data_IF_573428966866
#
_entry.id   IF_573428966866
#
_cell.length_a   1.000
_cell.length_b   1.000
_cell.length_c   1.000
_cell.angle_alpha   90.00
_cell.angle_beta   90.00
_cell.angle_gamma   90.00
#
_symmetry.space_group_name_H-M   'P 1'
#
loop_
_entity.id
_entity.type
_entity.pdbx_description
1 polymer ?
#
# COMPACT_ATOMS: atom_id res chain seq x y z
N UNK A 1 -28.68 -34.55 -33.33
CA UNK A 1 -29.00 -32.94 -32.65
C UNK A 1 -28.22 -33.03 -31.37
N UNK A 2 -27.93 -33.70 -30.82
CA UNK A 2 -26.65 -33.90 -29.71
C UNK A 2 -25.43 -33.43 -29.87
N UNK A 3 -24.92 -34.28 -31.41
CA UNK A 3 -23.37 -33.70 -31.86
C UNK A 3 -23.83 -32.34 -32.44
N UNK A 4 -24.04 -31.31 -32.36
CA UNK A 4 -24.51 -30.42 -32.93
C UNK A 4 -24.24 -28.89 -32.01
N UNK A 5 -25.08 -29.72 -30.36
CA UNK A 5 -24.85 -28.72 -29.26
C UNK A 5 -23.02 -28.85 -28.90
N UNK A 6 -22.55 -30.00 -28.68
CA UNK A 6 -21.19 -30.37 -28.47
C UNK A 6 -20.76 -29.57 -28.97
N UNK A 7 -20.44 -29.77 -30.23
CA UNK A 7 -19.81 -28.80 -31.25
C UNK A 7 -19.89 -27.22 -31.23
N UNK A 8 -20.55 -26.64 -30.96
CA UNK A 8 -21.16 -25.02 -30.56
C UNK A 8 -20.62 -25.02 -29.29
N UNK A 9 -20.75 -25.63 -28.09
CA UNK A 9 -20.04 -24.87 -26.86
C UNK A 9 -18.63 -25.63 -27.08
N UNK A 10 -18.24 -26.37 -28.02
CA UNK A 10 -15.88 -26.59 -27.91
C UNK A 10 -15.80 -25.44 -28.87
N UNK A 11 -16.75 -24.88 -29.72
CA UNK A 11 -15.93 -23.81 -30.37
C UNK A 11 -16.20 -22.68 -29.64
N UNK A 12 -17.42 -22.39 -28.50
CA UNK A 12 -17.26 -21.22 -28.12
C UNK A 12 -16.24 -21.15 -27.33
N UNK A 13 -15.86 -22.26 -25.98
CA UNK A 13 -14.95 -22.32 -25.33
C UNK A 13 -13.73 -21.80 -26.13
N UNK A 14 -13.05 -22.55 -27.08
CA UNK A 14 -12.08 -22.90 -28.28
C UNK A 14 -11.78 -20.75 -28.27
N UNK A 15 -12.88 -20.03 -28.70
CA UNK A 15 -12.56 -19.13 -29.24
C UNK A 15 -12.75 -17.94 -28.14
N UNK A 16 -13.30 -18.16 -27.07
CA UNK A 16 -13.11 -17.19 -25.84
C UNK A 16 -11.68 -17.76 -25.45
N UNK A 17 -11.21 -18.74 -25.17
CA UNK A 17 -9.99 -19.29 -24.97
C UNK A 17 -8.65 -18.40 -26.10
N UNK A 18 -8.85 -18.06 -27.54
CA UNK A 18 -7.96 -17.62 -28.29
C UNK A 18 -8.22 -16.10 -27.88
N UNK A 19 -9.58 -15.49 -27.97
CA UNK A 19 -9.63 -14.08 -27.75
C UNK A 19 -8.84 -13.98 -26.21
N UNK A 20 -8.86 -14.21 -24.80
CA UNK A 20 -8.75 -14.45 -24.49
C UNK A 20 -6.80 -14.33 -24.31
N UNK A 21 -6.04 -15.08 -25.18
CA UNK A 21 -5.09 -15.29 -25.04
C UNK A 21 -4.55 -14.11 -25.95
N UNK A 22 -5.26 -13.71 -26.58
CA UNK A 22 -4.83 -12.70 -27.98
C UNK A 22 -4.55 -10.96 -26.62
N UNK A 23 -5.69 -10.80 -26.25
CA UNK A 23 -5.69 -10.20 -25.08
C UNK A 23 -5.14 -10.30 -23.76
N UNK A 24 -4.28 -11.27 -23.45
CA UNK A 24 -2.97 -11.38 -22.75
C UNK A 24 -2.02 -10.86 -23.52
N UNK A 25 -1.13 -10.88 -24.51
CA UNK A 25 -0.39 -10.56 -25.17
C UNK A 25 -0.68 -9.11 -25.58
N UNK A 26 -1.86 -8.23 -25.29
CA UNK A 26 -1.81 -7.06 -25.29
C UNK A 26 -1.18 -6.45 -24.06
N UNK A 27 -1.26 -6.62 -22.79
CA UNK A 27 -0.49 -6.29 -21.59
C UNK A 27 0.46 -5.87 -21.83
N UNK A 28 0.58 -4.67 -21.21
CA UNK A 28 2.10 -3.84 -21.16
C UNK A 28 2.83 -5.26 -20.05
N UNK A 29 2.48 -5.67 -19.08
CA UNK A 29 3.43 -6.50 -18.43
C UNK A 29 3.99 -7.90 -19.36
N UNK A 30 3.22 -7.86 -20.32
CA UNK A 30 3.74 -9.52 -21.34
C UNK A 30 4.28 -8.96 -22.43
N UNK A 31 4.55 -7.50 -22.42
CA UNK A 31 4.90 -6.84 -23.90
C UNK A 31 6.47 -7.12 -23.80
N UNK A 32 7.16 -7.38 -25.13
CA UNK A 32 8.51 -7.55 -25.24
C UNK A 32 9.64 -6.38 -25.37
N UNK A 33 10.30 -5.83 -24.73
CA UNK A 33 10.62 -4.64 -25.41
C UNK A 33 12.22 -5.10 -26.05
N UNK A 34 11.83 -4.37 -27.02
CA UNK A 34 13.42 -4.90 -28.07
C UNK A 34 14.42 -4.08 -27.81
N UNK A 35 14.55 -3.23 -27.13
CA UNK A 35 15.78 -3.06 -26.66
C UNK A 35 16.63 -3.95 -25.48
N UNK A 36 16.32 -5.01 -25.43
CA UNK A 36 16.52 -5.65 -24.48
C UNK A 36 16.76 -7.23 -25.05
N UNK A 37 16.52 -7.68 -26.24
CA UNK A 37 16.22 -8.52 -27.15
C UNK A 37 17.87 -9.61 -27.08
N UNK A 38 18.73 -8.96 -26.40
CA UNK A 38 20.16 -9.27 -26.62
C UNK A 38 20.33 -9.66 -25.03
N UNK A 39 19.47 -9.27 -24.02
CA UNK A 39 19.69 -9.49 -22.74
C UNK A 39 20.61 -10.81 -21.93
N UNK A 40 20.60 -11.90 -22.43
CA UNK A 40 21.10 -12.90 -22.64
C UNK A 40 22.69 -13.00 -23.01
N UNK A 41 23.34 -12.57 -23.56
CA UNK A 41 24.51 -11.91 -24.05
C UNK A 41 25.28 -11.25 -23.58
N UNK A 42 24.52 -9.66 -22.62
CA UNK A 42 25.43 -8.41 -21.70
C UNK A 42 26.19 -8.83 -21.32
N UNK A 43 27.20 -8.08 -20.93
CA UNK A 43 27.99 -8.16 -19.70
C UNK A 43 26.77 -7.74 -18.55
N UNK A 44 27.50 -8.10 -17.14
CA UNK A 44 27.27 -8.25 -16.05
C UNK A 44 27.61 -6.51 -15.67
N UNK A 45 27.77 -5.51 -16.02
CA UNK A 45 28.22 -4.01 -16.63
C UNK A 45 27.04 -3.69 -17.47
N UNK A 46 26.74 -3.82 -18.16
CA UNK A 46 26.08 -3.74 -19.31
C UNK A 46 23.92 -4.05 -18.69
N UNK A 47 23.92 -5.31 -17.95
CA UNK A 47 23.07 -5.40 -17.46
C UNK A 47 22.61 -4.87 -16.16
N UNK A 48 23.47 -4.46 -15.67
CA UNK A 48 23.34 -3.54 -14.56
C UNK A 48 22.75 -2.04 -14.75
N UNK A 49 23.32 -1.66 -15.73
CA UNK A 49 23.16 -0.35 -16.54
C UNK A 49 21.27 -0.28 -17.02
N UNK A 50 21.66 -1.33 -17.80
CA UNK A 50 19.74 -1.29 -18.45
C UNK A 50 19.10 -1.77 -17.74
N UNK A 51 19.05 -2.64 -16.27
CA UNK A 51 17.96 -2.78 -15.40
C UNK A 51 17.98 -0.72 -14.50
N UNK A 52 18.92 -0.47 -14.58
CA UNK A 52 19.12 1.02 -13.78
C UNK A 52 18.23 1.85 -14.41
N UNK A 53 18.47 2.31 -16.19
CA UNK A 53 17.84 2.68 -16.93
C UNK A 53 16.72 2.14 -16.67
N UNK A 54 15.95 0.97 -16.94
CA UNK A 54 15.08 0.61 -16.98
C UNK A 54 13.99 1.52 -15.99
N UNK A 55 14.42 0.49 -14.81
CA UNK A 55 13.68 1.17 -12.94
C UNK A 55 13.89 3.01 -13.18
N UNK A 56 14.29 3.75 -13.78
CA UNK A 56 14.57 5.07 -13.94
C UNK A 56 13.20 5.78 -14.40
N UNK A 57 12.23 4.86 -15.79
CA UNK A 57 11.49 5.53 -15.80
C UNK A 57 9.93 4.99 -14.94
N UNK A 58 10.00 4.29 -13.88
CA UNK A 58 8.92 3.83 -12.81
C UNK A 58 8.27 5.38 -12.12
N UNK A 59 9.70 6.23 -11.58
CA UNK A 59 8.92 7.50 -10.74
C UNK A 59 8.21 8.36 -12.19
N UNK A 60 8.89 8.57 -13.17
CA UNK A 60 7.98 9.07 -13.93
C UNK A 60 6.42 8.81 -14.39
N UNK A 61 6.72 7.44 -14.36
CA UNK A 61 5.31 6.77 -14.60
C UNK A 61 3.91 7.37 -13.73
N UNK A 62 4.79 7.19 -12.61
CA UNK A 62 4.26 7.13 -10.85
C UNK A 62 3.65 9.00 -11.18
N UNK A 63 4.33 9.53 -11.48
CA UNK A 63 4.42 11.50 -11.54
C UNK A 63 3.03 11.68 -13.09
N UNK A 64 2.93 11.06 -13.83
CA UNK A 64 1.50 11.20 -14.71
C UNK A 64 0.34 10.74 -13.57
N UNK A 65 0.11 9.98 -12.79
CA UNK A 65 -1.08 9.65 -12.35
C UNK A 65 -0.97 10.06 -10.97
N UNK A 66 -0.26 10.88 -10.29
CA UNK A 66 -0.33 11.73 -9.07
C UNK A 66 -1.39 12.68 -8.73
N UNK A 67 -2.70 13.18 -9.42
CA UNK A 67 -3.88 13.64 -9.23
C UNK A 67 -4.54 12.26 -9.06
N UNK A 68 -4.47 11.18 -9.69
CA UNK A 68 -5.26 10.12 -9.04
C UNK A 68 -4.84 9.43 -7.94
N UNK A 69 -4.19 9.07 -7.92
CA UNK A 69 -3.00 8.95 -6.24
C UNK A 69 -4.02 9.79 -5.64
N UNK A 70 -3.65 11.36 -4.98
CA UNK A 70 -4.05 12.02 -3.95
C UNK A 70 -5.87 11.81 -4.09
N UNK A 71 -6.35 11.44 -4.85
CA UNK A 71 -7.82 11.42 -4.62
C UNK A 71 -8.60 10.41 -3.99
N UNK A 72 -7.62 9.12 -4.22
CA UNK A 72 -7.36 7.99 -3.68
C UNK A 72 -7.23 7.99 -1.93
N UNK A 73 -6.34 8.73 -1.89
CA UNK A 73 -5.74 8.90 -0.10
C UNK A 73 -6.35 9.80 0.03
N UNK A 74 -7.14 10.77 -0.72
CA UNK A 74 -8.45 11.83 -0.04
C UNK A 74 -9.24 10.84 0.84
N UNK A 75 -10.07 9.94 -0.06
CA UNK A 75 -10.83 8.84 0.37
C UNK A 75 -10.33 8.04 1.30
N UNK A 76 -9.51 7.56 1.72
CA UNK A 76 -8.49 6.87 2.39
C UNK A 76 -8.63 7.82 3.68
N UNK A 77 -8.12 8.76 3.64
CA UNK A 77 -8.14 9.82 4.78
C UNK A 77 -9.61 10.06 5.82
N UNK A 78 -10.28 10.53 4.90
CA UNK A 78 -11.75 10.56 5.10
C UNK A 78 -12.16 9.28 6.16
N UNK A 79 -11.90 8.17 5.54
CA UNK A 79 -12.76 6.72 5.82
C UNK A 79 -12.07 6.53 7.06
N UNK A 80 -10.78 6.86 7.22
CA UNK A 80 -9.59 6.49 8.36
C UNK A 80 -9.94 7.48 9.67
N UNK A 81 -10.40 9.12 9.48
CA UNK A 81 -10.87 9.65 10.06
C UNK A 81 -12.40 9.60 10.77
N UNK A 82 -13.36 8.63 10.40
CA UNK A 82 -14.04 8.14 10.93
C UNK A 82 -14.00 6.73 11.51
N UNK A 83 -12.60 6.16 11.99
CA UNK A 83 -12.50 4.92 12.57
C UNK A 83 -12.44 3.58 11.07
N UNK A 84 -12.29 4.02 10.15
CA UNK A 84 -12.25 2.83 9.00
C UNK A 84 -10.47 2.33 8.78
N UNK A 85 -10.39 1.32 8.19
CA UNK A 85 -8.96 0.68 7.86
C UNK A 85 -8.73 0.68 6.83
N UNK A 86 -7.50 0.96 6.57
CA UNK A 86 -6.06 0.79 5.20
C UNK A 86 -6.46 -0.69 4.98
N UNK A 87 -6.35 -1.60 4.17
CA UNK A 87 -7.05 -3.11 3.71
C UNK A 87 -5.78 -3.46 2.40
N UNK A 88 -4.98 -3.78 2.27
CA UNK A 88 -4.20 -4.38 1.36
C UNK A 88 -4.99 -5.26 0.54
N UNK A 89 -4.71 -6.15 -0.67
CA UNK A 89 -5.47 -7.38 -0.74
C UNK A 89 -4.44 -7.92 -1.96
N UNK A 90 -3.49 -8.66 -2.73
CA UNK A 90 -3.09 -9.12 -3.92
C UNK A 90 -2.09 -10.97 -3.63
N UNK A 91 -2.13 -11.08 -5.07
CA UNK A 91 -0.90 -12.24 -4.94
C UNK A 91 0.53 -12.12 -5.59
N UNK A 92 1.26 -13.12 -5.09
CA UNK A 92 2.97 -12.80 -5.18
C UNK A 92 3.58 -12.17 -5.15
N UNK A 93 3.66 -11.17 -5.43
CA UNK A 93 4.70 -9.79 -5.13
C UNK A 93 4.02 -8.99 -4.70
N UNK A 94 2.69 -9.01 -5.69
CA UNK A 94 2.10 -8.12 -4.90
C UNK A 94 1.36 -7.74 -3.82
N UNK A 95 0.77 -8.56 -3.48
CA UNK A 95 0.57 -9.26 -2.30
C UNK A 95 1.54 -9.16 -1.13
N UNK A 96 2.52 -9.89 -1.12
CA UNK A 96 3.61 -9.18 -0.14
C UNK A 96 4.52 -8.06 -0.36
N UNK A 97 3.78 -7.41 -1.34
CA UNK A 97 4.49 -5.60 -1.14
C UNK A 97 3.12 -5.14 -0.08
N UNK A 98 2.22 -5.28 -0.17
CA UNK A 98 0.91 -5.06 0.83
C UNK A 98 1.05 -5.63 2.15
N UNK A 99 1.46 -6.53 2.40
CA UNK A 99 1.95 -7.52 4.01
C UNK A 99 3.29 -6.50 4.18
N UNK A 100 4.02 -5.92 3.47
CA UNK A 100 5.42 -5.55 4.01
C UNK A 100 4.74 -4.11 4.12
N UNK A 101 4.43 -3.20 3.59
CA UNK A 101 3.77 -2.02 3.83
C UNK A 101 3.08 -1.93 5.42
N UNK A 102 2.04 -2.78 5.16
CA UNK A 102 1.50 -3.11 6.26
C UNK A 102 1.97 -2.83 7.57
N UNK A 103 2.79 -4.08 7.84
CA UNK A 103 3.47 -4.59 8.78
C UNK A 103 4.73 -3.23 9.49
N UNK A 104 5.10 -2.81 8.35
CA UNK A 104 6.21 -1.33 8.99
C UNK A 104 4.93 0.11 9.43
N UNK A 105 3.82 -0.16 9.26
CA UNK A 105 3.00 0.60 9.81
C UNK A 105 2.73 1.12 11.40
N UNK A 106 2.38 -0.31 11.99
CA UNK A 106 2.23 -0.29 13.26
C UNK A 106 4.23 0.44 13.92
N UNK A 107 5.35 -0.03 14.15
CA UNK A 107 6.70 0.34 14.12
C UNK A 107 6.69 2.31 14.21
N UNK A 108 6.15 2.33 12.88
CA UNK A 108 6.10 3.46 11.93
C UNK A 108 5.75 4.53 12.88
N UNK A 109 4.47 4.37 12.63
CA UNK A 109 3.15 5.31 13.15
C UNK A 109 2.30 4.86 14.19
N UNK A 110 2.51 3.98 15.50
CA UNK A 110 1.78 3.22 16.15
C UNK A 110 0.49 3.14 15.85
N UNK A 111 0.19 2.09 15.03
CA UNK A 111 -1.07 2.11 14.73
C UNK A 111 -1.66 0.61 14.76
N UNK A 112 -2.84 0.59 15.19
CA UNK A 112 -2.91 -1.31 16.04
C UNK A 112 -2.27 -2.02 14.46
N UNK A 113 -2.48 -2.74 14.57
CA UNK A 113 -2.10 -3.85 13.49
C UNK A 113 -3.46 -4.66 12.80
N UNK A 114 -4.67 -4.24 13.17
CA UNK A 114 -6.36 -4.02 13.18
C UNK A 114 -6.25 -2.94 11.89
N UNK A 115 -5.61 -2.03 12.20
CA UNK A 115 -5.77 -0.77 11.46
C UNK A 115 -5.57 -0.52 9.87
N UNK A 116 -3.81 -1.40 9.76
CA UNK A 116 -3.68 -1.49 8.08
C UNK A 116 -3.57 -3.04 7.85
N UNK A 117 -3.98 -3.83 7.45
CA UNK A 117 -4.66 -4.99 7.44
C UNK A 117 -3.99 -5.32 6.06
N UNK A 118 -3.37 -6.72 5.54
CA UNK A 118 -2.98 -6.99 4.07
C UNK A 118 -3.47 -8.67 4.01
N UNK A 119 -4.03 -8.92 3.06
CA UNK A 119 -4.06 -10.54 2.59
C UNK A 119 -3.59 -10.96 1.44
N UNK A 120 -2.68 -12.09 1.35
CA UNK A 120 -2.21 -12.22 0.06
C UNK A 120 -2.44 -13.81 -0.37
N UNK A 121 -2.86 -14.01 -1.66
CA UNK A 121 -3.16 -15.12 -2.14
C UNK A 121 -2.66 -16.46 -1.51
N UNK A 122 -3.08 -17.13 -0.90
CA UNK A 122 -2.59 -18.31 -0.26
C UNK A 122 -2.09 -18.25 1.17
N UNK A 123 -2.12 -17.16 1.56
CA UNK A 123 -2.30 -17.25 2.96
C UNK A 123 -0.87 -16.53 3.58
N UNK A 124 0.08 -16.94 5.13
CA UNK A 124 0.68 -16.46 5.59
C UNK A 124 1.80 -17.15 4.91
N UNK A 125 1.62 -18.32 4.37
CA UNK A 125 2.50 -19.39 3.35
C UNK A 125 3.29 -19.26 2.46
N UNK A 126 1.89 -18.03 1.87
CA UNK A 126 2.16 -17.66 0.29
C UNK A 126 3.74 -16.46 0.36
N UNK A 127 3.91 -15.43 1.45
CA UNK A 127 4.94 -15.18 1.94
C UNK A 127 6.44 -15.17 1.56
N UNK A 128 6.55 -16.01 1.85
CA UNK A 128 7.81 -17.12 2.11
C UNK A 128 8.25 -17.85 0.92
N UNK A 129 7.06 -18.56 0.44
CA UNK A 129 7.25 -19.67 -0.72
C UNK A 129 5.42 -18.92 -2.08
N UNK A 130 6.05 -19.13 -3.15
CA UNK A 130 4.79 -19.30 -4.12
C UNK A 130 4.03 -20.26 -3.90
N UNK A 131 2.43 -20.10 -4.02
CA UNK A 131 1.11 -20.42 -3.85
C UNK A 131 0.95 -20.81 -4.96
N UNK A 132 1.03 -21.61 -6.00
CA UNK A 132 0.11 -21.85 -7.03
C UNK A 132 -1.20 -22.01 -7.05
N UNK A 133 -1.88 -22.10 -7.86
CA UNK A 133 -3.24 -21.51 -8.13
C UNK A 133 -4.25 -21.00 -6.97
N UNK A 134 -3.83 -20.40 -6.04
CA UNK A 134 -4.51 -19.10 -5.07
C UNK A 134 -5.01 -18.10 -5.67
N UNK A 135 -4.18 -17.69 -6.73
CA UNK A 135 -4.80 -16.35 -7.35
C UNK A 135 -5.57 -16.94 -8.27
N UNK A 136 -6.04 -17.45 -8.97
CA UNK A 136 -6.98 -18.13 -9.64
C UNK A 136 -7.95 -18.10 -9.16
N UNK A 137 -8.20 -18.05 -8.07
CA UNK A 137 -9.62 -18.12 -6.76
C UNK A 137 -10.19 -17.15 -6.35
N UNK A 138 -11.26 -16.25 -7.15
CA UNK A 138 -11.81 -15.05 -6.48
C UNK A 138 -12.40 -15.69 -5.43
N UNK A 139 -13.26 -16.48 -4.90
CA UNK A 139 -14.12 -16.63 -3.38
C UNK A 139 -12.99 -16.71 -2.29
N UNK A 140 -11.54 -17.39 -2.61
CA UNK A 140 -10.74 -16.59 -1.41
C UNK A 140 -10.46 -15.23 -1.32
N UNK A 141 -10.28 -14.43 -2.14
CA UNK A 141 -10.66 -13.19 -1.69
C UNK A 141 -11.57 -12.60 -0.96
N UNK A 142 -12.89 -12.93 -1.06
CA UNK A 142 -13.95 -12.56 -0.98
C UNK A 142 -14.25 -13.40 0.89
N UNK A 143 -13.36 -14.38 0.92
CA UNK A 143 -13.46 -15.11 1.90
C UNK A 143 -12.58 -14.39 3.44
N UNK A 144 -11.05 -13.96 2.68
CA UNK A 144 -10.40 -13.28 3.42
C UNK A 144 -11.19 -11.62 3.71
N UNK A 145 -11.43 -10.91 3.13
CA UNK A 145 -12.29 -9.79 3.41
C UNK A 145 -13.15 -10.21 4.39
N UNK A 146 -14.01 -11.21 4.19
CA UNK A 146 -15.27 -11.53 5.17
C UNK A 146 -14.92 -11.73 6.61
N UNK A 147 -13.29 -12.32 6.95
CA UNK A 147 -12.94 -12.99 8.09
C UNK A 147 -12.61 -11.96 8.84
N UNK A 148 -12.88 -10.33 8.35
CA UNK A 148 -12.37 -9.28 8.88
C UNK A 148 -13.49 -8.38 9.30
N UNK A 149 -15.12 -8.70 8.28
CA UNK A 149 -16.24 -8.22 8.45
C UNK A 149 -15.99 -6.78 7.76
N UNK A 150 -15.11 -6.73 6.79
CA UNK A 150 -15.01 -5.66 5.97
C UNK A 150 -16.21 -4.76 5.49
N UNK A 151 -16.40 -3.13 6.18
CA UNK A 151 -17.65 -2.68 5.53
C UNK A 151 -17.74 -1.23 5.29
N UNK A 152 -18.47 -0.54 5.31
CA UNK A 152 -18.54 1.03 4.41
C UNK A 152 -17.14 1.79 4.14
N UNK A 153 -16.36 1.83 5.65
CA UNK A 153 -15.87 2.72 6.46
C UNK A 153 -14.66 2.44 6.01
N UNK A 154 -14.38 1.04 5.18
CA UNK A 154 -13.22 0.35 5.08
C UNK A 154 -12.79 1.36 3.55
N UNK A 155 -11.21 1.17 3.38
CA UNK A 155 -10.55 0.76 2.01
C UNK A 155 -9.79 -0.11 1.71
N UNK A 156 -10.30 -0.50 0.67
CA UNK A 156 -9.70 -1.93 0.06
C UNK A 156 -9.22 -1.50 -1.18
N UNK A 157 -7.79 -1.56 -1.05
CA UNK A 157 -6.49 -1.85 -2.23
C UNK A 157 -6.05 -3.08 -2.98
N UNK A 158 -6.51 -3.32 -4.14
CA UNK A 158 -6.83 -4.33 -4.95
C UNK A 158 -5.54 -3.96 -5.80
N UNK A 159 -4.10 -5.11 -5.13
CA UNK A 159 -3.22 -5.25 -5.99
C UNK A 159 -2.61 -6.15 -6.71
N UNK A 160 -2.54 -5.56 -8.14
CA UNK A 160 -2.38 -6.69 -9.35
C UNK A 160 -1.45 -6.19 -10.21
N UNK A 161 -0.54 -6.34 -10.83
CA UNK A 161 0.56 -6.06 -12.26
C UNK A 161 -0.14 -6.22 -13.36
N UNK A 162 -0.86 -7.18 -13.96
CA UNK A 162 -1.87 -7.64 -15.05
C UNK A 162 -3.33 -7.03 -14.87
N UNK A 163 -3.78 -6.59 -13.52
CA UNK A 163 -5.02 -6.32 -13.30
C UNK A 163 -6.37 -7.27 -13.87
N UNK A 164 -5.89 -8.47 -13.45
CA UNK A 164 -6.48 -9.14 -14.17
C UNK A 164 -6.69 -10.64 -12.88
N UNK A 165 -6.06 -10.50 -11.67
CA UNK A 165 -5.95 -11.61 -10.99
C UNK A 165 -7.52 -11.39 -10.60
N UNK A 166 -8.03 -12.84 -10.45
CA UNK A 166 -9.30 -13.24 -9.76
C UNK A 166 -9.58 -13.39 -8.38
N UNK A 167 -8.35 -13.49 -7.70
CA UNK A 167 -8.54 -13.50 -6.15
C UNK A 167 -8.65 -11.88 -6.02
N UNK A 168 -7.98 -10.70 -6.58
CA UNK A 168 -8.28 -9.73 -6.20
C UNK A 168 -9.33 -8.98 -6.82
N UNK A 169 -10.07 -9.34 -8.07
CA UNK A 169 -11.27 -9.27 -8.15
C UNK A 169 -12.53 -9.54 -7.91
N UNK A 170 -12.30 -10.48 -7.01
CA UNK A 170 -13.50 -10.63 -5.98
C UNK A 170 -13.66 -10.36 -4.81
N UNK A 171 -12.53 -9.74 -4.17
CA UNK A 171 -12.16 -8.95 -2.99
C UNK A 171 -12.75 -7.83 -3.54
N UNK A 172 -12.16 -7.12 -4.86
CA UNK A 172 -13.09 -5.41 -4.78
C UNK A 172 -14.15 -5.97 -4.93
N UNK A 173 -15.16 -6.78 -5.97
CA UNK A 173 -16.22 -6.91 -5.89
C UNK A 173 -16.98 -6.78 -4.83
N UNK A 174 -16.45 -7.80 -3.61
CA UNK A 174 -17.39 -8.11 -2.58
C UNK A 174 -17.08 -6.87 -1.54
N UNK A 175 -15.60 -6.25 -1.54
CA UNK A 175 -15.70 -4.98 -0.96
C UNK A 175 -16.43 -3.48 -1.63
N UNK A 176 -16.41 -3.64 -2.37
CA UNK A 176 -17.47 -2.87 -3.44
C UNK A 176 -18.97 -2.99 -2.83
N UNK A 177 -19.25 -4.20 -3.00
CA UNK A 177 -21.16 -4.50 -2.74
C UNK A 177 -21.76 -4.45 -1.37
N UNK A 178 -20.45 -4.04 0.42
CA UNK A 178 -20.72 -3.93 1.07
C UNK A 178 -20.32 -2.12 1.82
N UNK A 179 -19.93 -1.16 0.36
CA UNK A 179 -19.45 0.15 0.35
C UNK A 179 -18.90 0.28 0.83
N UNK A 180 -17.38 -0.45 1.20
CA UNK A 180 -16.36 -0.08 1.27
C UNK A 180 -15.33 0.87 0.12
N UNK A 181 -14.03 1.56 0.34
CA UNK A 181 -13.68 2.45 -0.19
C UNK A 181 -13.03 1.33 -1.24
N UNK A 182 -12.75 1.41 -2.59
CA UNK A 182 -12.59 0.37 -3.68
C UNK A 182 -11.16 1.05 -4.38
N UNK A 183 -9.71 0.62 -4.66
CA UNK A 183 -8.55 1.48 -5.31
C UNK A 183 -8.33 0.41 -5.78
N UNK A 184 -7.61 0.53 -7.12
CA UNK A 184 -7.00 -0.85 -7.88
C UNK A 184 -5.87 0.16 -8.41
N UNK A 185 -4.84 -1.03 -8.34
CA UNK A 185 -3.10 -0.53 -8.01
C UNK A 185 -2.11 -1.76 -9.03
N UNK A 186 -2.42 -0.90 -10.33
CA UNK A 186 -2.25 -1.97 -11.45
C UNK A 186 -1.17 -1.59 -12.09
N UNK A 187 -0.27 -2.13 -13.40
CA UNK A 187 0.35 -1.70 -14.29
C UNK A 187 0.16 -1.64 -16.10
N UNK A 188 -1.12 -2.00 -16.01
CA UNK A 188 -1.91 -1.93 -17.21
C UNK A 188 -2.92 -0.80 -17.24
N UNK A 189 -3.04 0.23 -18.41
CA UNK A 189 -4.30 1.08 -18.24
C UNK A 189 -5.48 0.04 -19.09
N UNK A 190 -6.54 0.93 -18.34
CA UNK A 190 -8.03 0.15 -18.73
C UNK A 190 -7.77 -1.49 -18.25
N UNK A 191 -7.49 -1.74 -16.72
CA UNK A 191 -7.32 -2.63 -16.46
C UNK A 191 -8.68 -3.23 -15.72
N UNK A 192 -9.04 -4.60 -15.97
CA UNK A 192 -10.49 -5.27 -15.69
C UNK A 192 -10.82 -4.63 -14.01
N UNK A 193 -9.27 -4.96 -12.90
CA UNK A 193 -9.87 -4.40 -11.30
C UNK A 193 -10.07 -3.09 -11.83
N UNK A 194 -9.35 -2.17 -11.91
CA UNK A 194 -9.47 -0.90 -12.27
C UNK A 194 -10.99 -0.14 -12.93
N UNK A 195 -11.67 -1.47 -13.83
CA UNK A 195 -13.23 -0.81 -14.22
C UNK A 195 -14.02 -0.69 -13.11
N UNK A 196 -13.72 -1.93 -12.08
CA UNK A 196 -14.89 -2.20 -10.91
C UNK A 196 -14.49 -1.45 -9.89
N UNK A 197 -13.37 -0.52 -9.90
CA UNK A 197 -12.73 0.01 -8.26
C UNK A 197 -13.03 1.09 -8.63
N UNK A 198 -13.51 2.00 -7.58
CA UNK A 198 -13.95 3.56 -7.28
C UNK A 198 -12.87 4.80 -7.80
N UNK A 199 -11.23 4.01 -7.53
CA UNK A 199 -10.33 5.08 -8.13
C UNK A 199 -9.01 3.41 -9.10
N UNK A 200 -8.65 4.09 -9.97
CA UNK A 200 -7.99 2.78 -11.13
C UNK A 200 -6.54 3.91 -11.07
N UNK A 201 -5.90 3.02 -10.08
CA UNK A 201 -3.90 3.92 -9.97
C UNK A 201 -3.71 2.76 -11.62
N UNK A 202 -3.47 2.69 -12.73
CA UNK A 202 -3.10 2.25 -13.29
C UNK A 202 -1.42 2.95 -13.65
N UNK A 203 -0.49 2.50 -13.26
CA UNK A 203 0.70 2.88 -13.23
C UNK A 203 1.27 2.14 -14.35
N UNK A 204 1.25 2.87 -16.19
CA UNK A 204 2.17 2.24 -17.01
C UNK A 204 3.55 2.82 -17.14
N UNK A 205 4.63 1.98 -16.78
CA UNK A 205 6.18 2.14 -16.65
C UNK A 205 7.08 1.23 -18.08
N UNK A 206 5.70 1.07 -18.73
CA UNK A 206 6.14 -0.18 -19.81
C UNK A 206 6.81 -1.32 -19.35
N UNK A 207 7.59 -2.43 -20.74
CA UNK A 207 7.59 -3.57 -20.53
C UNK A 207 8.93 -3.67 -19.99
N UNK A 208 8.55 -4.76 -18.68
CA UNK A 208 9.39 -5.25 -18.17
C UNK A 208 10.69 -5.42 -18.84
N UNK A 209 12.30 -5.04 -18.45
CA UNK A 209 13.30 -5.60 -18.85
C UNK A 209 13.35 -7.35 -19.64
N UNK A 210 12.89 -7.94 -18.11
CA UNK A 210 12.47 -9.63 -18.41
C UNK A 210 11.13 -9.64 -18.79
N UNK A 211 10.59 -9.93 -19.97
CA UNK A 211 9.17 -9.98 -20.28
C UNK A 211 8.51 -10.80 -19.17
N UNK A 212 7.23 -10.35 -19.06
CA UNK A 212 5.84 -10.88 -18.13
C UNK A 212 7.35 -11.36 -16.34
N UNK A 213 7.88 -10.58 -15.76
CA UNK A 213 8.47 -10.54 -14.55
C UNK A 213 8.30 -9.18 -13.96
N UNK A 214 6.97 -9.79 -13.82
CA UNK A 214 5.89 -8.41 -12.94
C UNK A 214 6.53 -7.63 -11.26
N UNK A 215 7.87 -8.74 -10.91
CA UNK A 215 8.49 -8.32 -9.83
C UNK A 215 9.20 -7.22 -9.90
N UNK A 216 9.73 -6.67 -11.01
CA UNK A 216 11.01 -6.05 -11.46
C UNK A 216 10.12 -4.61 -11.28
N UNK A 217 9.84 -3.71 -12.30
CA UNK A 217 9.34 -2.03 -11.78
C UNK A 217 8.29 -2.37 -11.85
N UNK A 218 6.83 -3.20 -12.46
CA UNK A 218 5.61 -3.25 -11.76
C UNK A 218 5.79 -3.23 -10.45
N UNK A 219 6.51 -3.82 -9.61
CA UNK A 219 6.83 -4.29 -7.99
C UNK A 219 7.22 -3.19 -7.51
N UNK A 220 8.19 -2.36 -8.09
CA UNK A 220 8.79 -1.32 -7.74
C UNK A 220 7.77 -0.19 -7.99
N UNK A 221 6.78 0.01 -8.82
CA UNK A 221 5.72 1.00 -8.97
C UNK A 221 4.89 0.57 -7.62
N UNK A 222 4.48 -0.53 -7.38
CA UNK A 222 3.32 -0.86 -6.60
C UNK A 222 4.05 -0.44 -5.15
N UNK A 223 5.32 -0.63 -4.58
CA UNK A 223 5.93 -0.20 -3.61
C UNK A 223 5.68 1.15 -3.44
N UNK A 224 6.04 2.18 -4.19
CA UNK A 224 6.16 3.50 -4.33
C UNK A 224 4.83 4.05 -4.12
N UNK A 225 3.81 3.48 -4.30
CA UNK A 225 2.23 3.82 -4.53
C UNK A 225 2.14 3.23 -3.17
N UNK A 226 2.31 1.83 -3.02
CA UNK A 226 1.69 1.61 -1.50
C UNK A 226 2.38 2.67 -0.29
N UNK A 227 3.84 3.04 -0.32
CA UNK A 227 3.76 4.15 0.89
C UNK A 227 3.46 5.48 0.56
N UNK A 228 3.35 5.76 -0.25
CA UNK A 228 2.12 7.18 -0.59
C UNK A 228 0.90 6.79 0.17
N UNK A 229 -0.18 6.06 -0.02
CA UNK A 229 -1.10 6.11 0.27
C UNK A 229 -0.71 5.85 1.96
N UNK A 230 -0.15 4.81 2.44
CA UNK A 230 0.40 4.42 3.97
C UNK A 230 0.61 5.85 4.38
N UNK A 231 1.40 6.21 3.62
CA UNK A 231 2.74 7.68 4.54
C UNK A 231 2.02 8.90 4.48
N UNK A 232 1.36 9.11 3.56
CA UNK A 232 0.38 10.19 3.24
C UNK A 232 -0.57 10.86 4.48
N UNK A 233 -1.39 9.34 4.20
CA UNK A 233 -2.49 8.92 4.91
C UNK A 233 -2.14 9.36 6.60
N UNK A 234 -1.24 8.48 6.74
CA UNK A 234 -1.10 8.58 8.50
C UNK A 234 -0.27 10.48 9.13
N UNK A 235 0.37 10.87 7.45
CA UNK A 235 0.75 12.11 7.87
C UNK A 235 -0.73 12.92 8.49
N UNK A 236 -1.71 12.91 7.60
CA UNK A 236 -3.18 13.67 7.47
C UNK A 236 -3.48 13.22 9.10
N UNK A 237 -3.38 12.42 8.97
CA UNK A 237 -4.03 11.58 10.56
C UNK A 237 -3.17 11.82 11.70
N UNK A 238 -2.28 12.87 11.62
CA UNK A 238 -1.29 13.88 12.42
C UNK A 238 -0.36 13.02 13.28
N UNK A 239 -0.08 11.57 12.57
CA UNK A 239 1.28 10.27 13.14
C UNK A 239 2.74 11.01 12.47
N UNK A 240 2.65 12.31 12.68
CA UNK A 240 4.04 12.91 12.62
C UNK A 240 4.29 14.71 13.02
N UNK A 241 5.24 14.98 13.51
CA UNK A 241 5.22 16.53 13.16
C UNK A 241 6.51 17.32 12.55
N UNK A 242 6.08 18.16 11.80
CA UNK A 242 7.22 18.28 10.22
C UNK A 242 7.44 16.53 9.79
N UNK A 243 8.71 15.93 9.46
CA UNK A 243 9.32 15.52 9.31
C UNK A 243 9.43 14.10 10.23
N UNK A 244 9.14 14.23 11.37
CA UNK A 244 9.30 13.34 12.78
C UNK A 244 8.43 12.85 13.02
N UNK A 245 8.92 11.42 13.32
CA UNK A 245 8.19 10.00 13.26
C UNK A 245 7.99 10.24 15.41
N UNK A 246 6.86 10.84 15.58
CA UNK A 246 6.22 11.73 16.93
C UNK A 246 5.40 10.06 17.37
N UNK A 247 5.22 9.42 16.40
CA UNK A 247 4.14 8.46 17.43
C UNK A 247 4.58 7.06 16.96
N UNK A 248 6.19 6.88 17.38
CA UNK A 248 6.83 5.83 17.44
C UNK A 248 6.37 5.02 19.25
N UNK A 249 6.90 3.63 19.10
CA UNK A 249 6.38 2.99 20.23
C UNK A 249 7.69 2.63 21.00
N UNK A 250 7.90 3.01 22.05
CA UNK A 250 9.24 3.13 22.90
C UNK A 250 9.50 1.66 23.35
N UNK A 251 9.41 0.33 22.86
CA UNK A 251 9.60 -1.00 23.01
C UNK A 251 10.90 -1.33 23.41
N UNK A 252 11.99 -0.37 23.11
CA UNK A 252 13.01 -0.85 23.42
C UNK A 252 14.41 0.47 23.43
N UNK A 253 15.54 0.02 24.18
CA UNK A 253 16.69 1.01 24.36
C UNK A 253 16.99 2.26 23.33
N UNK A 254 17.31 1.78 21.97
CA UNK A 254 17.13 1.76 20.71
C UNK A 254 15.80 3.23 20.11
N UNK A 255 15.29 2.81 20.42
CA UNK A 255 13.89 3.53 20.11
C UNK A 255 13.59 4.67 21.11
N UNK A 256 13.93 4.18 22.31
CA UNK A 256 13.74 5.47 23.62
C UNK A 256 14.96 5.84 23.40
N UNK A 257 16.19 6.04 22.85
CA UNK A 257 17.39 7.20 22.12
C UNK A 257 17.04 7.71 20.93
N UNK A 258 15.98 6.89 20.00
CA UNK A 258 15.75 7.67 19.06
C UNK A 258 14.57 8.87 19.32
N UNK A 259 13.60 8.48 20.44
CA UNK A 259 12.63 8.98 20.94
C UNK A 259 13.18 10.16 21.55
N UNK A 260 14.31 10.31 22.45
CA UNK A 260 14.89 11.22 22.81
C UNK A 260 15.49 12.43 21.86
N UNK A 261 15.93 11.97 20.82
CA UNK A 261 16.26 12.99 20.01
C UNK A 261 15.60 13.52 19.17
N UNK A 262 14.51 12.66 18.68
CA UNK A 262 13.31 13.55 17.90
C UNK A 262 12.28 14.54 18.99
N UNK A 263 12.14 14.31 20.69
CA UNK A 263 11.94 15.52 21.25
C UNK A 263 12.93 16.52 21.29
N UNK A 264 14.49 16.16 21.29
CA UNK A 264 15.21 17.48 20.93
C UNK A 264 15.20 18.22 19.68
N UNK A 265 14.96 17.64 18.30
CA UNK A 265 14.73 18.13 17.19
C UNK A 265 13.72 19.10 17.58
N UNK A 266 12.42 18.37 18.21
CA UNK A 266 11.10 19.28 18.08
C UNK A 266 11.05 20.58 18.64
N UNK A 267 11.54 20.23 19.60
CA UNK A 267 11.89 21.44 21.13
C UNK A 267 12.99 22.23 21.35
N UNK A 268 13.84 21.84 20.89
CA UNK A 268 15.10 22.27 20.59
C UNK A 268 15.81 22.24 22.33
N UNK A 269 15.29 21.25 22.98
CA UNK A 269 16.23 20.95 24.88
C UNK A 269 17.23 20.54 24.12
N UNK A 270 17.75 20.37 25.63
CA UNK A 270 18.92 19.38 25.81
C UNK A 270 18.61 17.68 25.98
N UNK A 271 19.74 16.85 26.11
CA UNK A 271 19.20 15.31 26.25
C UNK A 271 18.59 15.08 27.68
N UNK A 272 19.25 15.93 28.51
CA UNK A 272 18.44 15.95 29.88
C UNK A 272 16.91 15.78 30.02
N UNK A 273 16.84 17.45 29.75
CA UNK A 273 15.21 17.40 29.68
C UNK A 273 14.35 16.88 28.31
N UNK A 274 14.72 16.40 27.61
CA UNK A 274 13.98 15.64 27.02
C UNK A 274 13.76 13.97 27.19
N UNK A 275 15.32 13.62 27.96
CA UNK A 275 14.67 12.37 28.53
C UNK A 275 13.53 12.21 29.89
N UNK A 276 13.86 13.58 30.51
CA UNK A 276 12.75 14.07 31.63
C UNK A 276 11.88 14.25 31.35
N UNK A 277 11.24 14.63 30.72
CA UNK A 277 10.20 14.99 29.57
C UNK A 277 9.32 13.57 29.63
N UNK A 278 10.29 12.66 28.60
CA UNK A 278 9.47 11.36 27.59
C UNK A 278 9.69 10.51 29.25
N UNK A 279 9.97 10.53 30.43
CA UNK A 279 9.32 9.56 31.69
C UNK A 279 8.33 10.50 31.95
N UNK A 280 8.42 11.25 31.90
CA UNK A 280 7.31 11.80 32.98
C UNK A 280 6.02 12.15 32.45
N UNK A 281 6.14 12.28 30.51
CA UNK A 281 5.07 11.49 29.88
C UNK A 281 4.44 10.13 29.61
N UNK A 282 5.16 9.12 30.07
CA UNK A 282 4.83 7.89 30.26
C UNK A 282 5.48 7.15 28.76
N UNK A 283 6.69 7.86 28.79
CA UNK A 283 6.66 7.34 27.04
C UNK A 283 6.19 7.70 25.98
N UNK A 284 5.42 8.62 26.15
CA UNK A 284 4.55 9.32 24.80
C UNK A 284 5.03 10.47 24.51
N UNK A 285 5.43 10.50 23.07
CA UNK A 285 6.75 11.41 22.52
C UNK A 285 5.62 12.66 22.41
N UNK A 286 4.25 12.39 21.87
CA UNK A 286 3.89 13.99 21.62
C UNK A 286 3.48 14.87 22.58
N UNK A 287 3.16 14.15 23.58
CA UNK A 287 3.18 14.60 25.16
C UNK A 287 4.25 15.46 25.32
N UNK A 288 5.74 14.44 25.57
CA UNK A 288 6.70 15.06 26.24
C UNK A 288 6.88 16.82 24.98
N UNK A 289 6.81 16.22 23.98
CA UNK A 289 7.08 17.86 23.06
C UNK A 289 5.98 18.49 23.41
N UNK A 290 4.92 18.75 23.54
CA UNK A 290 4.02 19.50 24.16
C UNK A 290 4.12 20.02 25.51
N UNK A 291 4.64 19.20 26.58
CA UNK A 291 5.25 19.39 27.70
C UNK A 291 6.14 20.62 27.63
N UNK A 292 7.57 20.41 26.56
CA UNK A 292 8.53 21.57 26.83
C UNK A 292 8.69 23.01 25.79
N UNK A 293 7.47 22.45 24.71
CA UNK A 293 7.41 23.52 23.91
C UNK A 293 6.08 24.76 24.54
N UNK A 294 4.83 24.19 25.57
CA UNK A 294 4.50 24.97 26.64
C UNK A 294 4.32 25.45 28.11
N UNK A 295 5.15 24.58 28.28
CA UNK A 295 5.94 24.43 29.55
C UNK A 295 4.82 23.85 30.79
N UNK A 296 3.75 22.86 30.65
CA UNK A 296 2.50 21.91 31.14
C UNK A 296 3.00 21.00 31.20
N UNK A 297 2.31 20.49 32.16
CA UNK A 297 1.90 19.23 32.85
C UNK A 297 1.69 18.44 31.87
N UNK A 298 1.83 16.93 32.04
CA UNK A 298 1.34 15.93 30.92
C UNK A 298 0.15 15.60 30.85
N UNK A 299 -0.83 15.84 31.99
CA UNK A 299 -2.16 15.31 32.18
C UNK A 299 -2.51 16.72 30.51
N UNK A 300 -2.64 18.08 31.22
CA UNK A 300 -2.52 19.18 30.21
C UNK A 300 -2.63 18.95 28.93
N UNK A 301 -1.52 18.16 29.05
CA UNK A 301 -0.77 18.09 26.91
C UNK A 301 -1.73 17.01 26.46
N UNK A 302 -2.09 15.77 27.28
CA UNK A 302 -3.02 14.38 26.64
C UNK A 302 -4.57 15.69 26.36
N UNK A 303 -5.41 16.35 27.07
CA UNK A 303 -6.11 16.85 27.31
C UNK A 303 -6.01 17.91 25.80
N UNK A 304 -5.17 18.67 25.56
CA UNK A 304 -4.74 19.03 24.66
C UNK A 304 -4.04 18.37 23.37
N UNK A 305 -3.90 17.29 22.96
CA UNK A 305 -3.52 16.33 22.02
C UNK A 305 -4.99 16.16 21.72
N UNK A 306 -5.98 15.13 22.44
CA UNK A 306 -7.14 14.65 22.53
C UNK A 306 -7.90 16.07 21.29
N UNK A 307 -8.24 16.86 22.28
CA UNK A 307 -8.98 18.33 22.19
C UNK A 307 -8.60 18.96 20.35
N UNK A 308 -7.04 18.09 19.95
CA UNK A 308 -6.60 19.04 18.67
C UNK A 308 -6.86 17.63 17.66
N UNK A 309 -7.21 16.44 17.72
CA UNK A 309 -7.51 15.22 17.14
C UNK A 309 -5.94 14.49 17.12
N UNK A 310 -4.95 15.00 18.61
CA UNK A 310 -3.86 14.29 17.88
C UNK A 310 -2.66 14.61 17.35
N UNK A 311 -3.22 16.15 16.89
CA UNK A 311 -2.30 16.81 15.95
C UNK A 311 -1.83 17.76 16.78
N UNK A 312 -0.48 17.75 17.14
CA UNK A 312 0.91 18.54 18.02
C UNK A 312 0.64 20.02 17.12
N UNK A 313 0.56 20.24 15.41
CA UNK A 313 0.31 21.86 15.77
C UNK A 313 -0.72 22.70 15.64
N UNK A 314 -1.74 21.67 15.97
CA UNK A 314 -3.36 21.88 16.32
C UNK A 314 -2.95 22.07 18.12
N UNK A 315 -2.66 21.36 18.55
CA UNK A 315 -2.45 21.53 20.20
C UNK A 315 -1.82 22.67 20.15
N UNK A 316 -0.83 23.51 19.57
CA UNK A 316 -0.16 24.53 19.82
C UNK A 316 -0.52 25.95 19.40
N UNK A 317 -1.71 25.72 18.51
CA UNK A 317 -2.21 26.83 18.53
C UNK A 317 -3.27 27.49 19.05
N UNK A 318 -4.20 26.34 19.89
CA UNK A 318 -5.33 26.71 20.80
C UNK A 318 -5.01 26.77 22.10
N UNK A 319 -4.36 28.53 22.41
CA UNK A 319 -4.69 29.16 23.07
C UNK A 319 -5.37 30.29 23.22
#
# INVERSE_FOLDING_TARGET
MLDSFENLLYSSETMTKANNEQELGLLRTEQVDSKFHMLDVMTVSELLQAMNESDSEVPKAISLVLPKIEKAIDGVIDRMLQGGRLIYIGAGTSGRLGVLDAAECGPTFSVSSDQVVAFIAGGDSAIKNAAEGAEDRPELGIADLQSINVGQLDCVVGIAASGRTPYVMGAIEYARSVGALTIALTSNPNSQIGKISDHALDIDSGPELLAGSTRLKSGTAQKLVLNMISTVSMVRLGKTFGNLMVDLQVSNEKLADRAIRIIQTATNSTKSEASEALKASGHEVKVAILMLLLHIEPEIARERLQASSNRIREALTDI
#
